data_IF_926840549181
#
_entry.id   IF_926840549181
#
_cell.length_a   1.000
_cell.length_b   1.000
_cell.length_c   1.000
_cell.angle_alpha   90.00
_cell.angle_beta   90.00
_cell.angle_gamma   90.00
#
_symmetry.space_group_name_H-M   'P 1'
#
loop_
_entity.id
_entity.type
_entity.pdbx_description
1 polymer ?
#
# COMPACT_ATOMS: atom_id res chain seq x y z
N UNK A 1 -40.97 -10.92 -71.58
CA UNK A 1 -42.21 -9.47 -71.95
C UNK A 1 -41.85 -8.53 -70.86
N UNK A 2 -41.76 -7.75 -70.85
CA UNK A 2 -42.37 -6.53 -69.79
C UNK A 2 -43.83 -6.60 -69.57
N UNK A 3 -43.39 -5.45 -68.17
CA UNK A 3 -44.48 -4.66 -67.53
C UNK A 3 -44.72 -4.88 -66.21
N UNK A 4 -44.87 -4.29 -64.80
CA UNK A 4 -44.95 -2.95 -64.82
C UNK A 4 -44.88 -2.28 -63.45
N UNK A 5 -44.10 -1.46 -63.05
CA UNK A 5 -44.75 -0.22 -61.82
C UNK A 5 -45.27 -0.24 -60.63
N UNK A 6 -45.18 -0.01 -59.65
CA UNK A 6 -45.00 1.70 -59.19
C UNK A 6 -44.89 1.87 -57.39
N UNK A 7 -43.44 2.66 -57.26
CA UNK A 7 -43.33 3.90 -56.36
C UNK A 7 -44.53 4.28 -55.38
N UNK A 8 -43.86 4.24 -54.24
CA UNK A 8 -44.08 5.52 -53.94
C UNK A 8 -43.15 5.62 -52.58
N UNK A 9 -42.88 7.17 -52.40
CA UNK A 9 -41.70 7.88 -51.60
C UNK A 9 -42.02 7.88 -50.37
N UNK A 10 -41.23 8.06 -49.40
CA UNK A 10 -41.35 9.12 -48.26
C UNK A 10 -40.04 9.42 -47.29
N UNK A 11 -38.72 9.56 -47.18
CA UNK A 11 -38.05 10.02 -46.16
C UNK A 11 -37.98 11.51 -46.14
N UNK A 12 -38.11 11.89 -44.42
CA UNK A 12 -37.41 12.27 -43.87
C UNK A 12 -37.78 12.18 -42.40
N UNK A 13 -36.56 11.74 -41.60
CA UNK A 13 -36.38 12.38 -40.13
C UNK A 13 -34.75 11.46 -39.62
N UNK A 14 -33.87 12.63 -39.95
CA UNK A 14 -32.99 12.01 -39.09
C UNK A 14 -33.03 12.64 -37.35
N UNK A 15 -33.06 11.41 -36.39
CA UNK A 15 -33.23 12.00 -34.89
C UNK A 15 -31.83 11.37 -34.06
N UNK A 16 -30.84 11.86 -34.28
CA UNK A 16 -29.97 11.31 -33.36
C UNK A 16 -30.42 10.80 -31.86
N UNK A 17 -29.95 9.93 -31.36
CA UNK A 17 -29.51 9.45 -30.20
C UNK A 17 -28.48 8.28 -30.10
N UNK A 18 -27.35 9.28 -29.29
CA UNK A 18 -25.99 8.87 -29.41
C UNK A 18 -26.18 7.78 -28.05
N UNK A 19 -26.33 6.80 -27.90
CA UNK A 19 -26.19 6.10 -26.33
C UNK A 19 -25.12 4.89 -27.04
N UNK A 20 -23.84 5.43 -27.38
CA UNK A 20 -22.44 4.29 -26.79
C UNK A 20 -22.27 4.42 -25.29
N UNK A 21 -23.27 3.21 -24.90
CA UNK A 21 -23.10 2.54 -23.07
C UNK A 21 -21.39 2.70 -23.27
N UNK A 22 -20.39 3.64 -22.65
CA UNK A 22 -19.25 2.72 -22.46
C UNK A 22 -19.53 1.45 -21.64
N UNK A 23 -19.51 0.58 -21.90
CA UNK A 23 -19.79 -0.38 -20.83
C UNK A 23 -17.69 -0.38 -20.37
N UNK A 24 -18.02 -0.11 -19.00
CA UNK A 24 -17.24 -0.26 -18.44
C UNK A 24 -16.60 -1.31 -18.17
N UNK A 25 -15.16 -2.06 -18.43
CA UNK A 25 -15.09 -3.21 -18.85
C UNK A 25 -13.99 -3.27 -17.84
N UNK A 26 -14.62 -4.43 -16.52
CA UNK A 26 -13.73 -4.79 -15.36
C UNK A 26 -12.30 -5.01 -15.81
N UNK A 27 -11.53 -3.95 -15.21
CA UNK A 27 -9.96 -4.37 -15.45
C UNK A 27 -9.75 -5.05 -14.73
N UNK A 28 -8.82 -6.70 -15.17
CA UNK A 28 -8.61 -8.09 -14.76
C UNK A 28 -8.73 -7.43 -13.02
N UNK A 29 -8.83 -7.51 -12.07
CA UNK A 29 -8.30 -7.71 -10.87
C UNK A 29 -7.23 -9.04 -10.74
N UNK A 30 -5.60 -8.23 -10.95
CA UNK A 30 -4.70 -9.02 -10.55
C UNK A 30 -5.07 -9.38 -9.23
N UNK A 31 -5.07 -10.47 -8.82
CA UNK A 31 -5.10 -11.39 -7.98
C UNK A 31 -4.26 -11.11 -7.15
N UNK A 32 -4.75 -10.20 -6.46
CA UNK A 32 -4.12 -9.13 -5.23
C UNK A 32 -3.57 -10.22 -3.93
N UNK A 33 -2.11 -10.30 -4.53
CA UNK A 33 -1.69 -11.23 -3.21
C UNK A 33 -1.74 -10.74 -1.78
N UNK A 34 -2.49 -10.10 -0.94
CA UNK A 34 -2.34 -9.25 -0.25
C UNK A 34 -1.49 -8.35 -0.09
N UNK A 35 -0.87 -6.83 0.59
CA UNK A 35 -1.77 -7.01 2.10
C UNK A 35 -3.23 -7.28 2.22
N UNK A 36 -4.47 -7.95 2.86
CA UNK A 36 -5.89 -7.79 2.77
C UNK A 36 -6.20 -7.15 3.35
N UNK A 37 -7.69 -6.60 3.49
CA UNK A 37 -8.68 -6.55 4.47
C UNK A 37 -8.82 -7.17 5.34
N UNK A 38 -9.79 -6.95 6.42
CA UNK A 38 -10.01 -8.05 7.59
C UNK A 38 -11.28 -8.34 6.87
N UNK A 39 -12.08 -7.94 6.20
CA UNK A 39 -13.36 -8.84 5.66
C UNK A 39 -12.74 -9.69 4.31
N UNK A 40 -11.52 -10.15 3.93
CA UNK A 40 -11.20 -10.86 2.98
C UNK A 40 -10.29 -11.96 3.57
N UNK A 41 -9.80 -12.19 5.11
CA UNK A 41 -9.86 -13.31 5.98
C UNK A 41 -10.55 -14.27 6.48
N UNK A 42 -11.19 -13.50 6.62
CA UNK A 42 -12.68 -14.24 7.62
C UNK A 42 -12.79 -15.79 7.56
N UNK A 43 -12.48 -16.56 9.09
CA UNK A 43 -12.33 -17.87 8.98
C UNK A 43 -10.57 -19.25 7.88
N UNK A 44 -9.87 -18.27 7.69
CA UNK A 44 -9.13 -18.74 6.93
C UNK A 44 -7.78 -19.71 7.42
N UNK A 45 -8.44 -19.46 9.00
CA UNK A 45 -7.58 -20.54 10.02
C UNK A 45 -6.36 -19.99 10.68
N UNK A 46 -5.55 -18.65 10.00
CA UNK A 46 -4.06 -18.08 10.29
C UNK A 46 -4.54 -17.35 11.51
N UNK A 47 -3.55 -17.90 12.37
CA UNK A 47 -3.41 -16.61 13.60
C UNK A 47 -2.45 -15.91 13.45
N UNK A 48 -3.15 -14.61 13.65
CA UNK A 48 -2.14 -13.61 13.94
C UNK A 48 -2.67 -12.65 14.95
N UNK A 49 -1.44 -11.57 15.73
CA UNK A 49 -1.07 -10.89 16.25
C UNK A 49 -1.97 -9.28 16.10
N UNK A 50 -2.93 -9.62 16.99
CA UNK A 50 -4.04 -8.10 16.95
C UNK A 50 -3.25 -7.04 17.18
N UNK A 51 -2.65 -5.93 16.50
CA UNK A 51 -2.37 -4.63 16.98
C UNK A 51 -3.45 -3.42 16.54
N UNK A 52 -4.95 -3.87 16.63
CA UNK A 52 -6.02 -3.07 16.71
C UNK A 52 -5.79 -2.94 14.72
N UNK A 53 -5.49 -1.89 14.23
CA UNK A 53 -5.84 -1.37 12.59
C UNK A 53 -5.00 -2.72 11.94
N UNK A 54 -4.01 -3.26 12.52
CA UNK A 54 -3.33 -3.96 11.65
C UNK A 54 -3.13 -5.56 12.43
N UNK A 55 -3.32 -6.80 11.46
CA UNK A 55 -2.99 -8.27 11.96
C UNK A 55 -2.10 -8.84 11.34
N UNK A 56 -0.74 -9.26 11.83
CA UNK A 56 -0.10 -9.70 11.20
C UNK A 56 0.47 -11.11 11.66
N UNK A 57 0.51 -12.31 10.57
CA UNK A 57 1.13 -13.83 11.24
C UNK A 57 2.40 -13.55 11.69
N UNK A 58 2.45 -15.19 12.34
CA UNK A 58 3.52 -15.09 12.53
C UNK A 58 4.53 -15.41 11.40
N UNK A 59 5.77 -14.76 10.75
CA UNK A 59 6.55 -15.16 9.97
C UNK A 59 7.63 -15.45 10.29
N UNK A 60 8.40 -16.91 9.43
CA UNK A 60 9.51 -17.41 9.59
C UNK A 60 10.65 -16.41 9.28
N UNK A 61 11.67 -16.42 10.18
CA UNK A 61 12.93 -15.36 10.34
C UNK A 61 12.43 -14.10 10.70
N UNK A 62 11.41 -13.63 11.23
CA UNK A 62 10.97 -12.41 11.45
C UNK A 62 10.78 -12.09 12.53
N UNK A 63 11.10 -11.29 13.03
CA UNK A 63 10.79 -10.51 14.70
C UNK A 63 9.92 -9.19 14.01
N UNK A 64 8.56 -9.67 15.00
CA UNK A 64 7.46 -8.56 15.43
C UNK A 64 7.51 -7.39 16.18
N UNK A 65 8.08 -6.23 15.52
CA UNK A 65 8.60 -5.43 16.74
C UNK A 65 7.69 -4.32 16.36
N UNK A 66 7.39 -3.09 17.71
CA UNK A 66 6.62 -2.06 17.68
C UNK A 66 7.16 -0.70 18.27
N UNK A 67 7.40 -0.22 17.04
CA UNK A 67 8.18 1.62 17.26
C UNK A 67 6.68 2.59 18.57
N UNK A 68 7.60 2.62 19.42
CA UNK A 68 6.53 3.26 20.30
C UNK A 68 6.96 4.96 20.73
N UNK A 69 6.37 5.34 20.21
CA UNK A 69 7.27 7.17 21.08
C UNK A 69 6.94 7.01 22.10
N UNK A 70 8.05 7.29 22.94
CA UNK A 70 8.45 7.58 24.13
C UNK A 70 7.44 8.60 24.80
N UNK A 71 6.91 9.62 24.78
CA UNK A 71 6.60 10.80 25.02
C UNK A 71 4.71 10.62 25.24
N UNK A 72 4.25 10.04 24.09
CA UNK A 72 2.67 9.71 23.83
C UNK A 72 2.63 8.54 24.15
N UNK A 73 3.16 7.64 24.60
CA UNK A 73 3.01 6.21 24.44
C UNK A 73 2.41 5.46 23.34
N UNK A 74 2.64 6.26 22.22
CA UNK A 74 1.43 5.38 21.17
C UNK A 74 2.42 4.79 19.73
N UNK A 75 1.66 3.42 19.71
CA UNK A 75 2.74 3.26 18.76
C UNK A 75 2.70 3.64 17.52
N UNK A 76 3.73 4.51 16.83
CA UNK A 76 4.39 4.67 15.89
C UNK A 76 4.43 4.15 14.45
N UNK A 77 4.58 3.07 14.58
CA UNK A 77 4.80 2.00 13.23
C UNK A 77 5.48 0.65 13.94
N UNK A 78 4.75 -0.14 13.02
CA UNK A 78 4.80 -2.24 13.28
C UNK A 78 6.08 -2.17 12.31
N UNK A 79 7.22 -3.01 12.72
CA UNK A 79 7.75 -3.60 11.77
C UNK A 79 8.86 -5.08 11.89
N UNK A 80 8.50 -5.69 10.96
CA UNK A 80 9.18 -6.95 10.95
C UNK A 80 10.62 -6.86 10.91
N UNK A 81 11.48 -7.65 11.62
CA UNK A 81 12.95 -7.68 11.57
C UNK A 81 13.34 -9.09 11.34
N UNK A 82 14.88 -9.14 10.90
CA UNK A 82 15.14 -10.22 10.04
C UNK A 82 16.21 -10.36 10.14
N UNK A 83 17.33 -10.81 9.62
CA UNK A 83 18.93 -11.23 9.74
C UNK A 83 19.61 -9.79 8.97
N UNK A 84 19.01 -9.85 7.56
CA UNK A 84 19.66 -8.83 6.47
C UNK A 84 18.93 -7.74 5.97
N UNK A 85 17.86 -7.62 6.99
CA UNK A 85 16.89 -5.99 6.80
C UNK A 85 15.59 -5.68 7.83
N UNK A 86 15.17 -5.39 7.41
CA UNK A 86 13.58 -4.75 7.97
C UNK A 86 12.41 -4.32 7.06
N UNK A 87 11.27 -4.83 7.66
CA UNK A 87 10.63 -3.88 6.71
C UNK A 87 9.37 -3.55 7.57
N UNK A 88 9.39 -1.96 7.67
CA UNK A 88 8.60 -0.72 8.64
C UNK A 88 6.96 -0.66 8.11
N UNK A 89 6.03 -0.71 8.41
CA UNK A 89 4.39 -0.34 7.92
C UNK A 89 3.79 0.26 8.95
N UNK A 90 2.61 1.09 8.09
CA UNK A 90 1.85 1.83 8.94
C UNK A 90 0.62 1.83 8.16
N UNK A 91 -0.68 1.66 8.62
CA UNK A 91 -1.42 1.84 7.55
C UNK A 91 -2.54 3.47 7.79
N UNK A 92 -2.88 4.02 7.18
CA UNK A 92 -3.56 5.11 6.99
C UNK A 92 -4.88 4.96 6.44
N UNK A 93 -6.06 5.97 7.19
CA UNK A 93 -7.38 6.28 6.35
C UNK A 93 -7.26 6.71 5.16
N UNK A 94 -8.07 6.21 4.15
CA UNK A 94 -8.06 6.33 2.54
C UNK A 94 -9.61 6.51 2.07
N UNK A 95 -10.22 7.07 1.46
CA UNK A 95 -10.66 7.64 0.53
C UNK A 95 -11.09 6.16 -0.35
N UNK A 96 -12.74 5.52 -0.25
CA UNK A 96 -13.46 4.13 -0.81
C UNK A 96 -13.01 4.12 -2.29
N UNK A 97 -12.75 5.33 -3.07
CA UNK A 97 -11.92 4.45 -4.18
C UNK A 97 -10.97 5.75 -4.43
N UNK A 98 -10.36 6.11 -3.84
CA UNK A 98 -9.06 6.93 -4.03
C UNK A 98 -7.58 6.39 -4.04
N UNK A 99 -6.50 6.71 -4.93
CA UNK A 99 -5.25 6.35 -4.95
C UNK A 99 -4.94 7.77 -3.84
N UNK A 100 -4.61 6.97 -2.41
CA UNK A 100 -3.91 8.04 -1.75
C UNK A 100 -2.64 7.76 -2.16
N UNK A 101 -1.86 6.89 -2.32
CA UNK A 101 -0.19 6.31 -2.53
C UNK A 101 0.19 7.48 -3.57
N UNK A 102 -0.83 7.71 -4.86
CA UNK A 102 -0.27 8.55 -6.04
C UNK A 102 -0.25 9.99 -4.71
N UNK A 103 -1.03 10.16 -4.29
CA UNK A 103 -1.31 11.31 -3.69
C UNK A 103 -0.02 11.65 -2.62
N UNK A 104 0.38 10.64 -2.04
CA UNK A 104 1.13 11.32 -0.38
C UNK A 104 2.84 10.70 -1.10
N UNK A 105 3.17 9.81 -2.07
CA UNK A 105 3.70 9.47 -2.73
C UNK A 105 5.31 10.78 -3.45
N UNK A 106 4.55 11.55 -4.29
CA UNK A 106 5.31 12.92 -4.09
C UNK A 106 5.46 13.96 -2.74
N UNK A 107 5.30 13.47 -2.14
CA UNK A 107 4.87 14.50 -0.65
C UNK A 107 6.05 13.90 -0.40
N UNK A 108 6.49 12.79 -0.06
CA UNK A 108 7.36 11.83 0.38
C UNK A 108 8.97 12.20 -0.05
N UNK A 109 8.38 12.19 -1.59
CA UNK A 109 9.80 12.15 -2.34
C UNK A 109 10.25 13.60 -2.03
N UNK A 110 9.09 14.66 -2.14
CA UNK A 110 9.63 16.31 -1.38
C UNK A 110 10.49 16.49 -0.26
N UNK A 111 9.70 15.41 0.33
CA UNK A 111 10.32 15.46 1.98
C UNK A 111 11.83 14.79 2.04
N UNK A 112 12.00 14.31 1.34
CA UNK A 112 13.40 13.57 1.08
C UNK A 112 13.99 14.53 0.57
N UNK A 113 13.64 15.03 -0.26
CA UNK A 113 14.70 16.17 -1.44
C UNK A 113 14.63 17.34 -0.27
N UNK A 114 14.17 17.50 0.91
CA UNK A 114 14.14 19.26 1.61
C UNK A 114 15.03 18.14 3.04
N UNK A 115 15.49 17.19 3.28
CA UNK A 115 16.27 16.69 4.17
C UNK A 115 17.57 16.30 3.26
N UNK A 116 18.14 16.81 2.19
CA UNK A 116 19.43 16.31 1.53
C UNK A 116 19.54 15.11 1.29
N UNK A 117 18.17 14.15 1.14
CA UNK A 117 18.37 12.93 0.22
C UNK A 117 17.77 12.84 -1.23
N UNK A 118 17.67 11.91 -1.78
CA UNK A 118 17.30 11.58 -3.27
C UNK A 118 15.87 10.53 -2.91
N UNK A 119 14.91 10.71 -4.43
CA UNK A 119 14.08 9.75 -4.06
C UNK A 119 13.83 9.58 -5.76
N UNK A 120 13.59 8.46 -6.15
CA UNK A 120 13.53 7.67 -7.70
C UNK A 120 12.17 7.25 -7.71
N UNK A 121 11.37 7.44 -8.51
CA UNK A 121 10.33 6.70 -8.88
C UNK A 121 10.62 5.11 -9.34
N UNK A 122 10.24 3.71 -9.52
CA UNK A 122 9.99 2.32 -9.79
C UNK A 122 8.89 1.73 -10.08
N UNK A 123 8.69 0.97 -10.87
CA UNK A 123 7.40 -0.11 -10.74
C UNK A 123 7.96 -1.23 -10.12
N UNK A 124 6.94 -1.62 -8.85
CA UNK A 124 6.88 -2.31 -8.39
C UNK A 124 5.67 -3.77 -8.20
N UNK A 125 6.03 -4.54 -7.38
CA UNK A 125 4.48 -5.23 -7.37
C UNK A 125 2.90 -4.67 -6.97
N UNK A 126 2.82 -3.55 -6.45
CA UNK A 126 1.66 -2.84 -5.90
C UNK A 126 1.76 -1.43 -6.76
N UNK A 127 2.44 -1.68 -8.36
CA UNK A 127 2.80 -0.40 -9.11
C UNK A 127 3.89 0.56 -8.97
N UNK A 128 3.95 1.91 -8.94
CA UNK A 128 4.80 2.71 -8.56
C UNK A 128 5.35 2.68 -7.29
N UNK A 129 6.47 2.99 -6.92
CA UNK A 129 7.39 2.58 -5.74
C UNK A 129 8.56 3.73 -5.47
N UNK A 130 8.41 4.00 -4.36
CA UNK A 130 10.31 5.21 -4.32
C UNK A 130 11.50 4.57 -4.00
N UNK A 131 12.28 4.84 -4.64
CA UNK A 131 13.49 4.13 -4.19
C UNK A 131 14.43 5.37 -3.56
N UNK A 132 14.62 5.41 -2.24
CA UNK A 132 15.21 6.89 -1.71
C UNK A 132 17.19 6.41 -0.88
N UNK A 133 17.33 7.56 -1.19
CA UNK A 133 18.53 7.19 -0.12
C UNK A 133 18.58 8.62 0.54
N UNK A 134 19.08 8.22 2.07
CA UNK A 134 18.98 9.24 2.67
C UNK A 134 20.55 9.53 3.10
N UNK A 135 20.95 10.99 3.32
CA UNK A 135 22.06 11.04 4.25
C UNK A 135 22.11 10.92 5.98
N UNK A 136 22.94 10.27 6.31
CA UNK A 136 22.89 9.59 7.88
C UNK A 136 24.22 9.80 8.70
N UNK A 137 24.37 10.29 8.98
CA UNK A 137 25.74 10.33 10.08
C UNK A 137 26.11 9.06 11.35
N UNK A 138 26.63 8.33 11.05
CA UNK A 138 27.25 6.60 11.64
C UNK A 138 27.58 7.66 13.16
N UNK A 139 27.41 6.72 14.23
CA UNK A 139 27.66 6.54 15.38
C UNK A 139 29.50 7.16 15.56
N UNK A 140 30.08 6.68 14.24
CA UNK A 140 31.78 7.33 14.31
C UNK A 140 32.32 8.39 13.62
N UNK A 141 30.56 9.09 13.78
CA UNK A 141 30.71 10.73 12.80
C UNK A 141 30.88 10.60 11.53
N UNK A 142 31.68 9.64 10.29
CA UNK A 142 31.23 9.81 9.59
C UNK A 142 29.74 9.41 8.88
N UNK A 143 29.80 10.12 7.26
CA UNK A 143 28.62 10.83 6.74
C UNK A 143 28.30 9.11 5.74
N UNK A 144 27.19 8.51 5.72
CA UNK A 144 26.87 7.52 5.21
C UNK A 144 25.35 7.97 4.09
N UNK A 145 24.50 7.19 3.50
CA UNK A 145 23.67 6.80 2.71
C UNK A 145 22.94 5.63 3.48
N UNK A 146 21.61 6.13 4.07
CA UNK A 146 20.58 5.17 4.28
C UNK A 146 19.65 4.96 2.91
N UNK A 147 19.93 3.60 2.60
CA UNK A 147 19.12 3.76 1.32
C UNK A 147 17.64 3.10 1.60
N UNK A 148 16.73 3.24 0.97
CA UNK A 148 15.56 2.88 1.56
C UNK A 148 14.25 2.41 0.65
N UNK A 149 13.38 1.48 0.19
CA UNK A 149 12.51 1.85 -0.55
C UNK A 149 10.78 1.62 0.04
N UNK A 150 9.97 2.52 -0.35
CA UNK A 150 9.13 2.88 0.65
C UNK A 150 7.81 2.17 -0.74
N UNK A 151 7.04 1.42 -0.45
CA UNK A 151 5.84 1.32 -1.03
C UNK A 151 4.66 1.48 -0.57
N UNK A 152 3.42 2.25 -1.57
CA UNK A 152 2.18 2.35 -0.80
C UNK A 152 1.23 0.86 -1.55
N UNK A 153 0.51 0.96 -0.70
CA UNK A 153 -0.36 -0.34 -0.67
C UNK A 153 -2.23 0.55 -0.52
N UNK A 154 -3.06 0.64 -1.45
CA UNK A 154 -4.36 1.21 -1.43
C UNK A 154 -5.09 0.18 -1.28
N UNK A 155 -6.02 -0.22 -0.57
CA UNK A 155 -7.49 -0.83 -0.47
C UNK A 155 -8.94 -0.56 0.21
N UNK A 156 -9.45 -1.57 0.36
CA UNK A 156 -11.08 -0.81 1.03
C UNK A 156 -11.10 0.29 2.11
N UNK A 157 -11.10 1.62 1.07
CA UNK A 157 -10.81 2.62 2.67
C UNK A 157 -9.53 2.87 3.27
N UNK A 158 -8.48 2.24 2.81
CA UNK A 158 -6.97 2.35 3.89
C UNK A 158 -6.16 2.27 2.95
N UNK A 159 -4.78 3.37 3.17
CA UNK A 159 -3.57 2.90 2.45
C UNK A 159 -2.42 2.44 3.07
N UNK A 160 -1.38 1.26 3.03
CA UNK A 160 -0.86 0.42 3.80
C UNK A 160 0.59 1.10 3.43
N UNK A 161 1.16 1.95 3.95
CA UNK A 161 2.65 2.20 3.13
C UNK A 161 3.79 1.60 4.48
N UNK A 162 4.80 0.96 3.37
CA UNK A 162 6.21 0.11 4.11
C UNK A 162 7.69 0.65 3.60
N UNK A 163 8.05 0.44 4.33
CA UNK A 163 9.17 1.13 3.86
C UNK A 163 10.29 0.30 4.13
N UNK A 164 11.70 -0.61 2.87
CA UNK A 164 12.14 -1.80 3.49
C UNK A 164 13.70 -0.88 3.40
N UNK A 165 13.99 -1.33 4.33
CA UNK A 165 16.03 -1.73 4.60
C UNK A 165 16.34 -2.12 4.87
N UNK A 166 17.68 -2.05 4.84
CA UNK A 166 19.01 -3.05 4.83
C UNK A 166 18.72 -3.95 3.18
N UNK A 167 19.15 -5.11 2.93
CA UNK A 167 19.16 -5.75 1.72
C UNK A 167 17.70 -5.62 1.05
N UNK A 168 16.70 -5.66 1.65
CA UNK A 168 15.49 -5.67 0.80
C UNK A 168 15.15 -4.25 0.29
N UNK A 169 15.66 -3.17 0.52
CA UNK A 169 16.01 -1.88 -0.11
C UNK A 169 16.39 -1.46 -1.15
N UNK A 170 17.83 -2.38 -0.87
CA UNK A 170 19.00 -2.21 -2.04
C UNK A 170 18.82 -3.46 -3.13
N UNK A 171 18.48 -4.54 -2.69
CA UNK A 171 18.37 -5.41 -3.97
C UNK A 171 16.59 -5.95 -4.05
N UNK A 172 16.37 -5.39 -4.91
CA UNK A 172 14.75 -5.41 -4.66
C UNK A 172 13.94 -6.68 -5.76
N UNK A 173 14.78 -7.63 -6.21
CA UNK A 173 14.73 -8.30 -7.33
C UNK A 173 14.76 -9.51 -6.44
N UNK A 174 15.57 -9.63 -4.91
CA UNK A 174 15.93 -10.50 -3.99
C UNK A 174 14.94 -10.54 -2.91
N UNK A 175 14.09 -9.58 -2.93
CA UNK A 175 13.24 -9.13 -1.82
C UNK A 175 11.36 -9.60 -1.83
N UNK A 176 11.51 -10.48 -2.78
CA UNK A 176 10.12 -11.25 -3.25
C UNK A 176 9.80 -12.06 -1.59
N UNK A 177 10.69 -12.43 -0.61
CA UNK A 177 10.06 -12.96 0.35
C UNK A 177 9.99 -11.89 1.48
N UNK A 178 10.10 -10.63 1.20
CA UNK A 178 9.70 -9.92 2.06
C UNK A 178 8.65 -9.38 1.83
N UNK A 179 8.55 -8.52 0.55
CA UNK A 179 7.45 -8.31 -0.35
C UNK A 179 6.22 -9.71 0.32
N UNK A 180 6.20 -10.91 0.12
CA UNK A 180 5.74 -12.24 0.85
C UNK A 180 5.03 -11.82 2.09
N UNK A 181 6.42 -11.83 3.08
CA UNK A 181 5.58 -11.52 4.24
C UNK A 181 4.76 -9.93 4.51
N UNK A 182 4.75 -9.15 4.04
CA UNK A 182 3.97 -7.85 3.75
C UNK A 182 3.16 -8.39 3.73
N UNK A 183 2.57 -8.95 2.51
CA UNK A 183 1.51 -9.59 1.97
C UNK A 183 0.42 -10.05 2.56
N UNK A 184 1.13 -11.01 3.49
CA UNK A 184 0.49 -11.61 4.38
C UNK A 184 -0.38 -11.02 5.73
N UNK A 185 0.35 -9.41 5.68
CA UNK A 185 -0.62 -8.42 6.95
C UNK A 185 -2.05 -7.65 6.16
N UNK A 186 -2.83 -8.18 7.23
CA UNK A 186 -4.23 -7.67 7.65
C UNK A 186 -4.62 -6.43 8.00
N UNK A 187 -5.13 -5.39 7.08
CA UNK A 187 -5.95 -4.20 7.28
C UNK A 187 -6.96 -3.93 8.10
N UNK A 188 -7.25 -3.56 8.74
CA UNK A 188 -8.51 -3.20 9.86
C UNK A 188 -8.87 -1.95 9.97
N UNK A 189 -9.53 -1.49 9.03
CA UNK A 189 -9.84 0.25 9.00
C UNK A 189 -11.24 0.22 9.88
N UNK A 190 -11.64 -0.56 10.13
CA UNK A 190 -12.91 -0.28 11.46
C UNK A 190 -14.39 0.43 10.78
N UNK A 191 -15.05 0.99 11.03
CA UNK A 191 -16.36 1.57 10.98
C UNK A 191 -16.01 3.22 11.10
N UNK A 192 -15.41 3.59 12.06
CA UNK A 192 -15.43 4.67 12.81
C UNK A 192 -15.16 5.53 11.68
N UNK A 193 -15.31 7.29 11.35
CA UNK A 193 -14.90 8.50 10.85
C UNK A 193 -13.82 8.88 11.18
N UNK A 194 -12.91 8.90 10.18
CA UNK A 194 -11.71 9.09 10.27
C UNK A 194 -11.63 9.84 8.79
N UNK A 195 -10.92 11.05 9.34
CA UNK A 195 -9.73 11.73 8.13
C UNK A 195 -9.05 10.86 7.04
N UNK A 196 -9.15 11.66 5.51
CA UNK A 196 -8.35 10.53 4.99
C UNK A 196 -6.58 10.99 5.18
N UNK A 197 -5.32 10.42 4.98
CA UNK A 197 -4.51 10.30 5.47
C UNK A 197 -4.16 10.27 6.82
N UNK A 198 -5.10 10.09 8.00
CA UNK A 198 -5.21 10.01 9.05
C UNK A 198 -4.23 8.25 9.22
N UNK A 199 -2.81 7.98 10.59
CA UNK A 199 -2.58 7.21 10.82
C UNK A 199 -4.13 6.14 11.37
N UNK A 200 -4.09 5.03 11.42
CA UNK A 200 -4.84 3.85 11.61
C UNK A 200 -4.37 3.94 13.08
N UNK A 201 -5.21 3.51 14.32
CA UNK A 201 -4.56 2.82 15.75
C UNK A 201 -4.07 2.11 15.41
N UNK A 202 -2.47 1.75 15.75
CA UNK A 202 -2.32 0.74 16.00
C UNK A 202 -1.80 0.40 18.26
N UNK A 203 -2.24 -1.10 18.17
CA UNK A 203 -2.47 -1.21 19.84
C UNK A 203 -1.05 -2.20 20.18
N UNK A 204 -1.04 -2.04 21.17
CA UNK A 204 0.33 -2.60 21.82
C UNK A 204 -0.87 -4.09 22.46
N UNK A 205 -0.12 -5.26 22.06
CA UNK A 205 -0.75 -6.79 22.63
C UNK A 205 -0.93 -6.78 24.36
N UNK A 206 -1.78 -6.97 24.29
CA UNK A 206 -1.25 -7.13 26.29
C UNK A 206 -0.29 -8.36 26.58
N UNK A 207 0.56 -9.50 25.66
CA UNK A 207 1.36 -10.35 25.78
C UNK A 207 2.94 -9.26 25.44
N UNK A 208 2.95 -8.32 24.86
CA UNK A 208 3.72 -7.68 24.37
C UNK A 208 5.21 -7.54 25.29
N UNK A 209 6.08 -8.13 25.01
CA UNK A 209 7.17 -7.91 25.97
C UNK A 209 8.14 -6.83 25.30
N UNK A 210 8.40 -6.02 25.98
CA UNK A 210 9.43 -4.63 25.77
C UNK A 210 11.17 -5.52 25.64
N UNK A 211 11.68 -5.13 24.47
CA UNK A 211 13.15 -5.17 24.26
C UNK A 211 13.60 -3.83 25.06
N UNK A 212 14.45 -4.05 25.87
CA UNK A 212 15.17 -3.20 26.17
C UNK A 212 16.32 -3.62 26.36
#
# INVERSE_FOLDING_TARGET
MKFRRKAEATDPAVTADDATTAADEPTPATTASGPFDVSEVEGDGIDRADLGSVLVPAIADRELRLQVDEQSGQVRAVMLAGQDGAVEFQAFAAPRNGDLWSDVRPQIAADMARRGGHATEREGRWGTELVCAMPVQRPDGTAATQPSRIIGINGERWMLRASFLGRPAVEPDAASEWEDALAQVVVRRGEGAMPVGEPLPVRLPDDARRVR
#
